data_IF_006251104237
#
_entry.id   IF_006251104237
#
_cell.length_a   1.000
_cell.length_b   1.000
_cell.length_c   1.000
_cell.angle_alpha   90.00
_cell.angle_beta   90.00
_cell.angle_gamma   90.00
#
_symmetry.space_group_name_H-M   'P 1'
#
loop_
_entity.id
_entity.type
_entity.pdbx_description
1 polymer ?
#
# COMPACT_ATOMS: atom_id res chain seq x y z
N UNK A 1 -27.92 3.10 4.08
CA UNK A 1 -28.03 1.91 3.39
C UNK A 1 -26.34 1.36 4.47
N UNK A 2 -25.30 1.64 3.81
CA UNK A 2 -23.75 0.96 5.36
C UNK A 2 -24.07 1.62 6.37
N UNK A 3 -24.04 3.38 6.31
CA UNK A 3 -23.65 3.75 7.90
C UNK A 3 -24.45 3.16 8.58
N UNK A 4 -25.99 3.19 8.30
CA UNK A 4 -27.23 2.58 8.86
C UNK A 4 -26.86 1.59 9.58
N UNK A 5 -25.72 0.29 9.16
CA UNK A 5 -25.66 -0.72 9.44
C UNK A 5 -24.17 -0.62 10.07
N UNK A 6 -23.35 -0.15 9.32
CA UNK A 6 -21.91 -0.26 10.14
C UNK A 6 -21.58 1.00 11.07
N UNK A 7 -22.83 1.98 11.11
CA UNK A 7 -22.12 3.26 12.57
C UNK A 7 -20.89 4.44 11.66
N UNK A 8 -19.88 4.43 12.97
CA UNK A 8 -18.94 4.72 12.79
C UNK A 8 -17.39 3.68 11.80
N UNK A 9 -17.92 2.38 12.17
CA UNK A 9 -17.06 1.56 11.69
C UNK A 9 -17.26 1.60 10.13
N UNK A 10 -18.01 2.00 9.33
CA UNK A 10 -18.15 2.36 7.88
C UNK A 10 -17.28 2.75 7.20
N UNK A 11 -17.09 1.94 6.12
CA UNK A 11 -15.65 2.74 5.14
C UNK A 11 -16.31 4.53 4.83
N UNK A 12 -15.10 5.09 4.38
CA UNK A 12 -15.67 6.03 4.06
C UNK A 12 -16.38 6.16 2.40
N UNK A 13 -16.92 7.05 2.21
CA UNK A 13 -18.05 7.06 1.07
C UNK A 13 -17.34 6.78 -0.63
N UNK A 14 -16.08 7.65 -0.52
CA UNK A 14 -14.55 7.34 -1.47
C UNK A 14 -14.18 5.87 -1.51
N UNK A 15 -14.17 5.62 -0.33
CA UNK A 15 -13.63 3.48 -0.73
C UNK A 15 -15.14 2.92 -1.37
N UNK A 16 -16.25 3.40 -1.04
CA UNK A 16 -16.83 2.74 -1.54
C UNK A 16 -17.32 2.77 -2.90
N UNK A 17 -17.13 3.91 -3.34
CA UNK A 17 -17.29 3.60 -4.53
C UNK A 17 -16.22 3.36 -4.96
N UNK A 18 -14.54 3.36 -4.72
CA UNK A 18 -13.40 2.99 -5.56
C UNK A 18 -13.50 1.00 -5.81
N UNK A 19 -14.18 0.49 -4.39
CA UNK A 19 -14.72 -0.92 -4.81
C UNK A 19 -15.84 -1.23 -5.76
N UNK A 20 -16.52 -0.39 -5.58
CA UNK A 20 -18.22 -0.24 -6.70
C UNK A 20 -17.29 -0.64 -8.14
N UNK A 21 -16.38 0.68 -8.19
CA UNK A 21 -15.85 0.57 -9.64
C UNK A 21 -14.99 -0.48 -9.99
N UNK A 22 -14.12 -0.92 -9.20
CA UNK A 22 -13.55 -2.50 -9.09
C UNK A 22 -14.21 -3.73 -9.39
N UNK A 23 -15.69 -3.29 -8.58
CA UNK A 23 -16.14 -4.60 -9.00
C UNK A 23 -17.00 -4.89 -10.46
N UNK A 24 -17.28 -3.74 -11.31
CA UNK A 24 -17.22 -3.38 -11.99
C UNK A 24 -16.67 -3.51 -13.13
N UNK A 25 -15.30 -3.67 -12.48
CA UNK A 25 -14.46 -3.74 -13.77
C UNK A 25 -13.79 -5.42 -13.54
N UNK A 26 -14.85 -6.26 -12.67
CA UNK A 26 -14.66 -7.53 -12.79
C UNK A 26 -13.57 -8.11 -11.76
N UNK A 27 -13.04 -6.80 -11.21
CA UNK A 27 -12.48 -7.76 -10.37
C UNK A 27 -13.27 -8.67 -8.91
N UNK A 28 -13.07 -10.05 -8.40
CA UNK A 28 -13.66 -10.88 -7.97
C UNK A 28 -13.12 -10.51 -6.22
N UNK A 29 -12.03 -10.41 -6.01
CA UNK A 29 -10.86 -10.95 -4.95
C UNK A 29 -11.17 -9.29 -4.29
N UNK A 30 -11.22 -9.57 -2.74
CA UNK A 30 -11.34 -8.85 -1.52
C UNK A 30 -9.60 -8.41 -0.91
N UNK A 31 -8.89 -9.28 -1.52
CA UNK A 31 -7.59 -9.24 -1.03
C UNK A 31 -6.98 -7.60 -1.32
N UNK A 32 -6.25 -7.04 -0.69
CA UNK A 32 -5.19 -5.96 -1.44
C UNK A 32 -4.17 -7.03 -2.36
N UNK A 33 -3.75 -5.76 -2.70
CA UNK A 33 -2.85 -5.69 -4.32
C UNK A 33 -1.96 -5.99 -3.93
N UNK A 34 -0.52 -6.30 -3.82
CA UNK A 34 1.01 -6.60 -3.70
C UNK A 34 1.36 -5.36 -3.47
N UNK A 35 1.60 -4.76 -2.03
CA UNK A 35 2.31 -3.63 -2.06
C UNK A 35 3.73 -3.46 -1.86
N UNK A 36 3.74 -2.32 -3.21
CA UNK A 36 5.47 -2.12 -3.16
C UNK A 36 6.03 -2.31 -1.73
N UNK A 37 7.09 -2.97 -1.73
CA UNK A 37 7.94 -3.72 -0.79
C UNK A 37 8.86 -1.93 -0.34
N UNK A 38 9.51 -1.82 0.66
CA UNK A 38 10.39 -0.64 0.89
C UNK A 38 11.49 -0.54 0.17
N UNK A 39 11.41 0.24 -0.89
CA UNK A 39 12.30 0.71 -1.86
C UNK A 39 13.82 0.87 -0.85
N UNK A 40 14.95 0.11 -1.71
CA UNK A 40 15.98 0.14 -1.02
C UNK A 40 16.53 0.90 -1.87
N UNK A 41 16.30 2.46 -1.83
CA UNK A 41 17.02 3.69 -2.45
C UNK A 41 18.23 4.00 -1.34
N UNK A 42 18.66 3.60 -0.62
CA UNK A 42 19.17 4.16 0.45
C UNK A 42 20.72 3.52 0.27
N UNK A 43 21.17 2.21 -0.03
CA UNK A 43 22.00 1.72 -0.50
C UNK A 43 22.68 1.85 -2.08
N UNK A 44 23.42 3.22 -2.14
CA UNK A 44 23.74 3.31 -3.58
C UNK A 44 25.14 3.11 -2.50
N UNK A 45 26.19 2.84 -3.83
CA UNK A 45 27.64 2.33 -3.40
C UNK A 45 28.55 3.96 -2.61
N UNK A 46 27.73 5.31 -3.38
CA UNK A 46 28.53 6.31 -3.20
C UNK A 46 28.08 7.24 -1.41
N UNK A 47 26.90 6.43 -1.21
CA UNK A 47 26.29 6.56 0.51
C UNK A 47 26.96 5.73 1.39
N UNK A 48 27.22 4.16 1.17
CA UNK A 48 27.74 3.38 1.78
C UNK A 48 28.91 4.17 1.71
N UNK A 49 30.04 4.96 0.97
CA UNK A 49 31.07 5.02 1.18
C UNK A 49 31.76 6.37 2.09
N UNK A 50 30.58 6.98 2.10
CA UNK A 50 30.08 8.33 2.43
C UNK A 50 29.92 8.21 4.09
N UNK A 51 29.09 7.18 4.50
CA UNK A 51 29.00 6.60 5.76
C UNK A 51 30.34 6.04 6.63
N UNK A 52 31.20 5.64 5.95
CA UNK A 52 32.57 4.70 6.73
C UNK A 52 32.70 3.65 6.67
N UNK A 53 31.27 2.99 6.42
CA UNK A 53 30.50 1.66 7.05
C UNK A 53 31.47 0.84 5.46
N UNK A 54 32.90 0.82 5.68
CA UNK A 54 33.50 -0.21 4.91
C UNK A 54 33.11 -1.75 4.81
N UNK A 55 32.88 -2.43 4.40
CA UNK A 55 32.36 -3.87 4.86
C UNK A 55 33.75 -4.39 5.15
N UNK A 56 33.89 -5.25 6.25
CA UNK A 56 34.89 -6.03 6.67
C UNK A 56 35.33 -7.18 5.69
N UNK A 57 36.74 -7.23 5.76
CA UNK A 57 37.21 -8.19 4.36
C UNK A 57 36.52 -9.84 4.84
#
# INVERSE_FOLDING_TARGET
>A
MLKAVYGNKCLFRTHVFEWFKWFKEGRETTEDDPRPGRPSTSKTDENIEKIGCTPAP
#
